data_IF_635635598932
#
_entry.id   IF_635635598932
#
_cell.length_a   1.000
_cell.length_b   1.000
_cell.length_c   1.000
_cell.angle_alpha   90.00
_cell.angle_beta   90.00
_cell.angle_gamma   90.00
#
_symmetry.space_group_name_H-M   'P 1'
#
loop_
_entity.id
_entity.type
_entity.pdbx_description
1 polymer ?
#
# COMPACT_ATOMS: atom_id res chain seq x y z
N UNK A 1 -9.78 10.87 -3.74
CA UNK A 1 -10.43 9.12 -4.11
C UNK A 1 -11.43 8.89 -2.60
N UNK A 2 -12.23 8.62 -2.82
CA UNK A 2 -13.36 8.58 -1.78
C UNK A 2 -12.54 7.22 -0.75
N UNK A 3 -12.81 7.72 0.72
CA UNK A 3 -12.58 6.61 1.42
C UNK A 3 -13.65 5.53 1.44
N UNK A 4 -12.47 3.85 1.14
CA UNK A 4 -14.18 3.20 1.01
C UNK A 4 -14.56 2.46 2.70
N UNK A 5 -15.20 2.45 2.95
CA UNK A 5 -15.72 2.36 4.22
C UNK A 5 -16.88 1.14 4.63
N UNK A 6 -16.08 0.57 5.45
CA UNK A 6 -17.17 -0.93 5.87
C UNK A 6 -17.72 -0.68 7.13
N UNK A 7 -19.03 -0.99 7.50
CA UNK A 7 -19.75 -0.85 8.53
C UNK A 7 -19.92 -2.31 9.19
N UNK A 8 -19.34 -2.67 10.42
CA UNK A 8 -19.82 -3.90 11.04
C UNK A 8 -20.67 -3.98 12.09
N UNK A 9 -21.29 -5.30 11.81
CA UNK A 9 -22.75 -4.88 13.15
C UNK A 9 -21.99 -5.34 14.05
N UNK A 10 -22.55 -5.01 15.72
CA UNK A 10 -21.75 -5.82 16.93
C UNK A 10 -22.26 -6.79 17.05
N UNK A 11 -21.36 -7.23 17.90
CA UNK A 11 -21.29 -9.34 18.51
C UNK A 11 -22.71 -9.53 18.63
N UNK A 12 -23.58 -8.70 19.61
CA UNK A 12 -24.71 -8.70 20.06
C UNK A 12 -25.60 -7.91 19.78
N UNK A 13 -26.72 -9.10 19.76
CA UNK A 13 -27.83 -8.36 19.46
C UNK A 13 -28.49 -7.25 20.60
N UNK A 14 -28.29 -5.65 20.16
CA UNK A 14 -28.68 -4.81 21.22
C UNK A 14 -27.01 -4.97 22.16
N UNK A 15 -26.03 -4.56 21.04
CA UNK A 15 -24.85 -4.23 21.51
C UNK A 15 -24.92 -2.86 21.55
N UNK A 16 -23.16 -2.37 21.62
CA UNK A 16 -22.66 -0.99 20.97
C UNK A 16 -23.06 -1.03 19.55
N UNK A 17 -23.39 0.08 19.30
CA UNK A 17 -23.58 1.11 17.87
C UNK A 17 -22.20 0.54 16.36
N UNK A 18 -22.83 0.22 15.62
CA UNK A 18 -22.17 -0.44 14.43
C UNK A 18 -20.98 0.47 14.02
N UNK A 19 -19.91 -0.32 14.17
CA UNK A 19 -18.85 0.26 13.83
C UNK A 19 -18.25 0.87 12.39
N UNK A 20 -18.27 2.04 12.15
CA UNK A 20 -17.60 2.04 10.77
C UNK A 20 -16.10 2.38 10.53
N UNK A 21 -15.24 1.93 9.35
CA UNK A 21 -14.34 1.45 8.98
C UNK A 21 -13.71 2.13 8.19
N UNK A 22 -12.63 2.72 7.57
CA UNK A 22 -11.82 2.90 6.77
C UNK A 22 -11.55 1.53 6.28
N UNK A 23 -11.53 0.90 5.24
CA UNK A 23 -10.82 -0.53 4.77
C UNK A 23 -9.41 -0.29 4.62
N UNK A 24 -8.99 0.89 4.43
CA UNK A 24 -7.73 1.21 4.55
C UNK A 24 -6.84 1.48 5.77
N UNK A 25 -7.58 0.99 6.50
CA UNK A 25 -6.80 0.62 8.15
C UNK A 25 -7.20 -0.85 8.51
N UNK A 26 -7.71 -1.71 7.28
CA UNK A 26 -7.62 -2.89 7.99
C UNK A 26 -6.48 -3.61 7.47
N UNK A 27 -5.58 -4.59 8.49
CA UNK A 27 -4.50 -5.43 7.68
C UNK A 27 -4.54 -6.21 7.21
N UNK A 28 -5.63 -7.60 7.59
CA UNK A 28 -6.47 -8.88 7.62
C UNK A 28 -7.32 -8.87 8.51
N UNK A 29 -8.17 -9.70 8.26
CA UNK A 29 -9.39 -10.36 8.58
C UNK A 29 -9.47 -11.93 8.79
N UNK A 30 -9.49 -12.21 9.66
CA UNK A 30 -9.80 -13.37 10.30
C UNK A 30 -11.09 -14.33 10.84
N UNK A 31 -11.85 -15.49 9.90
CA UNK A 31 -12.81 -15.89 10.47
C UNK A 31 -12.50 -17.17 11.54
N UNK A 32 -12.93 -16.49 12.63
CA UNK A 32 -13.40 -17.73 13.37
C UNK A 32 -14.65 -18.18 14.30
N UNK A 33 -15.17 -19.68 13.40
CA UNK A 33 -16.39 -19.95 13.77
C UNK A 33 -17.37 -18.80 13.11
N UNK A 34 -18.55 -17.79 14.39
CA UNK A 34 -19.03 -17.10 13.23
C UNK A 34 -19.14 -15.80 13.51
N UNK A 35 -17.67 -15.57 13.88
CA UNK A 35 -16.95 -14.17 13.88
C UNK A 35 -15.79 -13.93 12.90
N UNK A 36 -16.03 -12.68 12.60
CA UNK A 36 -14.82 -11.95 12.07
C UNK A 36 -13.84 -11.08 12.44
N UNK A 37 -12.70 -11.24 13.27
CA UNK A 37 -11.35 -10.46 13.95
C UNK A 37 -10.85 -10.09 13.07
N UNK A 38 -11.33 -8.55 13.48
CA UNK A 38 -10.86 -7.52 12.31
C UNK A 38 -9.40 -6.69 13.17
N UNK A 39 -8.40 -6.99 12.19
CA UNK A 39 -6.95 -6.70 12.59
C UNK A 39 -6.13 -5.10 12.06
N UNK A 40 -6.08 -4.47 12.52
CA UNK A 40 -6.15 -2.69 12.06
C UNK A 40 -4.83 -2.40 12.01
N UNK A 41 -4.39 -1.75 11.17
CA UNK A 41 -3.02 -1.28 11.46
C UNK A 41 -2.28 -0.53 12.63
N UNK A 42 -2.75 -0.04 13.39
CA UNK A 42 -2.42 0.72 14.95
C UNK A 42 -2.54 -0.50 15.62
N UNK A 43 -2.76 -1.79 15.36
CA UNK A 43 -2.49 -3.02 15.94
C UNK A 43 -4.14 -3.22 16.88
N UNK A 44 -4.82 -2.42 16.89
CA UNK A 44 -6.52 -2.99 17.25
C UNK A 44 -7.02 -3.84 16.75
N UNK A 45 -7.70 -4.81 17.52
CA UNK A 45 -8.52 -6.19 16.61
C UNK A 45 -9.74 -5.71 17.89
N UNK A 46 -10.71 -5.91 16.49
CA UNK A 46 -12.36 -5.96 17.20
C UNK A 46 -12.96 -7.21 16.16
N UNK A 47 -14.32 -7.91 16.80
CA UNK A 47 -14.80 -8.90 16.23
C UNK A 47 -16.10 -8.20 16.05
N UNK A 48 -16.77 -8.86 14.76
CA UNK A 48 -18.25 -8.47 14.38
C UNK A 48 -19.01 -10.12 13.24
N UNK A 49 -19.82 -9.90 13.89
CA UNK A 49 -20.82 -10.77 12.85
C UNK A 49 -21.11 -10.24 11.52
N UNK A 50 -20.13 -10.72 10.92
CA UNK A 50 -20.44 -10.63 9.05
C UNK A 50 -19.52 -11.92 8.26
N UNK A 51 -20.36 -12.28 7.45
CA UNK A 51 -19.64 -13.32 6.11
C UNK A 51 -18.58 -13.21 5.70
N UNK A 52 -18.22 -14.17 5.47
CA UNK A 52 -16.61 -14.25 3.98
C UNK A 52 -16.97 -13.61 2.92
N UNK A 53 -18.36 -13.87 2.40
CA UNK A 53 -18.96 -13.34 1.05
C UNK A 53 -18.99 -11.59 1.63
N UNK A 54 -20.07 -11.77 2.42
CA UNK A 54 -20.13 -9.70 2.54
C UNK A 54 -18.76 -8.99 2.93
N UNK A 55 -17.72 -9.68 3.02
CA UNK A 55 -16.35 -9.12 3.28
C UNK A 55 -16.08 -9.12 1.62
N UNK A 56 -15.72 -9.84 1.15
CA UNK A 56 -15.56 -9.94 -0.34
C UNK A 56 -16.08 -9.18 -0.59
N UNK A 57 -17.12 -9.38 -1.12
CA UNK A 57 -18.41 -8.31 -1.79
C UNK A 57 -18.04 -6.65 -1.33
N UNK A 58 -17.82 -6.44 0.18
CA UNK A 58 -17.44 -4.80 0.72
C UNK A 58 -15.75 -4.32 0.21
N UNK A 59 -15.20 -5.60 0.32
CA UNK A 59 -13.76 -5.09 0.08
C UNK A 59 -13.19 -5.37 -1.31
N UNK A 60 -13.96 -6.16 -1.96
CA UNK A 60 -13.32 -5.91 -3.34
C UNK A 60 -11.81 -6.52 -3.21
N UNK A 61 -11.25 -6.10 -4.72
CA UNK A 61 -10.07 -6.60 -5.29
C UNK A 61 -8.73 -5.99 -4.57
N UNK A 62 -9.15 -4.90 -3.18
CA UNK A 62 -8.19 -4.48 -2.40
C UNK A 62 -7.23 -5.31 -1.42
N UNK A 63 -8.77 -6.48 -1.00
CA UNK A 63 -8.17 -7.66 -0.19
C UNK A 63 -8.22 -9.15 -1.13
N UNK A 64 -7.05 -10.06 -0.78
CA UNK A 64 -7.07 -11.19 -1.42
C UNK A 64 -7.17 -12.17 -0.04
N UNK A 65 -8.53 -12.73 -0.92
CA UNK A 65 -8.74 -14.62 0.11
C UNK A 65 -7.31 -15.38 0.03
N UNK A 66 -6.58 -15.32 1.06
CA UNK A 66 -5.53 -16.40 1.01
C UNK A 66 -5.45 -18.03 1.46
N UNK A 67 -6.97 -17.93 2.47
CA UNK A 67 -7.46 -18.96 2.98
C UNK A 67 -8.91 -18.90 3.41
N UNK A 68 -9.66 -20.00 3.23
CA UNK A 68 -11.37 -20.23 3.20
C UNK A 68 -11.68 -19.32 4.13
N UNK A 69 -10.92 -19.59 5.75
CA UNK A 69 -11.02 -17.93 6.53
C UNK A 69 -10.42 -16.98 7.06
N UNK A 70 -9.47 -16.35 6.18
CA UNK A 70 -8.91 -15.20 6.30
C UNK A 70 -8.56 -14.32 4.78
N UNK A 71 -8.66 -13.18 5.12
CA UNK A 71 -8.57 -12.09 4.24
C UNK A 71 -7.50 -10.81 4.19
N UNK A 72 -7.03 -10.85 3.31
CA UNK A 72 -5.82 -10.18 3.58
C UNK A 72 -5.64 -8.93 2.86
N UNK A 73 -5.51 -7.94 3.32
CA UNK A 73 -5.54 -6.40 2.20
C UNK A 73 -3.68 -6.78 1.82
N UNK A 74 -4.07 -6.54 0.41
CA UNK A 74 -2.67 -6.35 -0.54
C UNK A 74 -2.08 -5.62 -0.12
N UNK A 75 -2.07 -4.17 0.10
CA UNK A 75 -1.46 -2.95 0.28
C UNK A 75 -0.68 -3.84 2.32
N UNK A 76 -0.87 -4.36 2.88
CA UNK A 76 -0.04 -5.09 3.96
C UNK A 76 1.04 -6.37 3.74
N UNK A 77 0.70 -6.56 2.68
CA UNK A 77 1.68 -7.93 2.41
C UNK A 77 3.15 -7.55 1.77
N UNK A 78 3.72 -7.82 2.93
CA UNK A 78 5.34 -7.76 2.39
C UNK A 78 5.91 -8.92 1.48
N UNK A 79 5.38 -9.93 1.19
CA UNK A 79 6.22 -11.00 0.55
C UNK A 79 5.22 -12.57 1.11
N UNK A 80 5.46 -13.60 -0.04
CA UNK A 80 4.46 -14.62 -0.58
C UNK A 80 5.90 -15.71 -0.27
N UNK A 81 6.02 -16.31 0.79
CA UNK A 81 7.47 -17.58 0.37
C UNK A 81 5.91 -19.20 0.89
N UNK A 82 6.58 -19.34 2.01
CA UNK A 82 6.35 -20.42 2.61
C UNK A 82 4.60 -19.75 3.37
N UNK A 83 5.09 -18.81 4.13
CA UNK A 83 3.55 -18.03 4.79
C UNK A 83 3.53 -16.65 3.59
N UNK A 84 2.14 -15.84 4.63
CA UNK A 84 2.36 -14.54 3.86
C UNK A 84 2.88 -13.70 5.05
N UNK A 85 3.96 -13.18 4.72
CA UNK A 85 4.59 -12.21 5.69
C UNK A 85 3.95 -10.76 5.08
N UNK A 86 3.58 -10.32 6.49
CA UNK A 86 2.80 -8.80 6.77
C UNK A 86 3.92 -7.81 6.98
N UNK A 87 3.71 -6.65 6.43
CA UNK A 87 4.65 -5.38 6.73
C UNK A 87 4.68 -5.43 8.25
N UNK A 88 4.04 -5.82 9.16
CA UNK A 88 3.90 -5.57 10.70
C UNK A 88 5.07 -6.93 11.29
N UNK A 89 4.96 -7.73 10.35
CA UNK A 89 5.95 -9.18 10.66
C UNK A 89 5.58 -10.16 10.71
N UNK A 90 4.17 -10.03 10.98
CA UNK A 90 3.24 -11.38 11.23
C UNK A 90 2.87 -11.75 9.54
N UNK A 91 3.00 -13.48 10.10
CA UNK A 91 2.82 -14.22 9.34
C UNK A 91 1.80 -15.23 9.37
N UNK A 92 0.91 -15.17 8.24
CA UNK A 92 -0.83 -15.97 8.03
C UNK A 92 -0.20 -16.80 6.72
N UNK A 93 -0.44 -17.85 7.32
CA UNK A 93 -0.57 -19.29 6.65
C UNK A 93 -1.45 -19.30 5.40
N UNK A 94 -1.55 -19.33 3.98
CA UNK A 94 -2.15 -19.26 3.28
C UNK A 94 -2.27 -20.61 2.41
N UNK A 95 -3.47 -21.39 1.79
CA UNK A 95 -3.49 -22.61 0.28
C UNK A 95 -2.35 -22.67 -0.43
N UNK A 96 -1.50 -23.19 -0.31
CA UNK A 96 -0.33 -23.41 -1.36
C UNK A 96 -0.75 -23.26 -2.54
N UNK A 97 -1.87 -24.25 -3.22
CA UNK A 97 -2.39 -24.43 -4.17
C UNK A 97 -2.99 -23.55 -5.13
N UNK A 98 -2.99 -21.91 -3.94
CA UNK A 98 -3.62 -20.66 -4.25
C UNK A 98 -2.10 -19.62 -4.67
N UNK A 99 -1.13 -19.95 -4.50
CA UNK A 99 0.30 -19.08 -4.24
C UNK A 99 0.20 -18.42 -5.82
N UNK A 100 0.05 -19.09 -6.68
CA UNK A 100 0.27 -18.68 -8.23
C UNK A 100 -0.90 -17.45 -8.31
N UNK A 101 -2.23 -17.88 -8.21
CA UNK A 101 -3.12 -16.66 -7.80
C UNK A 101 -3.14 -15.70 -6.86
N UNK A 102 -2.95 -15.60 -6.10
CA UNK A 102 -2.40 -14.66 -4.87
C UNK A 102 -1.46 -13.86 -5.50
N UNK A 103 -0.15 -14.12 -6.11
CA UNK A 103 1.19 -13.50 -6.81
C UNK A 103 0.29 -12.79 -8.01
N UNK A 104 -0.77 -13.55 -8.93
CA UNK A 104 -0.83 -13.05 -9.99
C UNK A 104 -1.90 -11.52 -9.70
N UNK A 105 -3.02 -11.48 -8.77
CA UNK A 105 -3.72 -10.65 -8.19
C UNK A 105 -2.57 -9.51 -7.34
N UNK A 106 -1.61 -9.95 -6.75
CA UNK A 106 -0.66 -8.85 -6.24
C UNK A 106 0.07 -7.96 -7.01
N UNK A 107 0.63 -8.54 -8.35
CA UNK A 107 1.25 -8.07 -9.43
C UNK A 107 0.03 -7.57 -10.44
N UNK A 108 -1.23 -7.27 -10.58
CA UNK A 108 -2.54 -6.72 -10.97
C UNK A 108 -2.46 -5.59 -10.10
N UNK A 109 -2.82 -5.13 -8.50
CA UNK A 109 -2.63 -4.61 -7.95
C UNK A 109 -1.54 -3.40 -8.24
N UNK A 110 -0.37 -4.18 -7.80
CA UNK A 110 0.83 -2.90 -8.03
C UNK A 110 1.02 -2.65 -9.79
N UNK A 111 0.15 -3.25 -10.62
CA UNK A 111 0.17 -2.12 -11.91
C UNK A 111 -0.94 -1.37 -11.64
N UNK A 112 -2.18 -1.94 -11.51
CA UNK A 112 -2.92 -0.49 -10.81
C UNK A 112 -2.41 0.80 -10.02
N UNK A 113 -1.67 0.24 -9.16
CA UNK A 113 -0.97 1.72 -7.81
C UNK A 113 0.02 2.16 -9.26
N UNK A 114 0.80 1.25 -9.71
CA UNK A 114 1.78 2.31 -10.73
C UNK A 114 0.71 3.77 -11.60
N UNK A 115 -0.25 2.54 -12.80
CA UNK A 115 -0.95 3.67 -13.19
C UNK A 115 -1.86 4.67 -12.59
N UNK A 116 -2.23 4.15 -11.48
CA UNK A 116 -3.06 5.29 -10.42
C UNK A 116 -1.80 6.36 -10.26
N UNK A 117 -0.37 6.10 -10.03
CA UNK A 117 0.19 6.66 -9.61
C UNK A 117 1.43 7.50 -10.91
N UNK A 118 1.13 7.12 -12.19
CA UNK A 118 1.20 7.96 -13.81
C UNK A 118 -0.11 8.79 -13.72
N UNK A 119 -0.73 9.68 -12.78
CA UNK A 119 -1.90 10.38 -12.73
C UNK A 119 -1.51 11.43 -14.06
N UNK A 120 -2.74 11.79 -14.92
CA UNK A 120 -2.32 12.63 -16.02
C UNK A 120 -2.14 14.28 -15.30
N UNK A 121 -2.06 14.61 -13.76
CA UNK A 121 -1.39 15.52 -13.48
C UNK A 121 0.15 15.18 -13.06
N UNK A 122 0.70 14.32 -13.65
CA UNK A 122 2.10 14.39 -13.37
C UNK A 122 2.81 15.58 -14.17
N UNK A 123 3.85 16.30 -13.56
CA UNK A 123 4.12 17.85 -14.15
C UNK A 123 4.76 17.16 -15.55
N UNK A 124 4.62 17.79 -16.55
CA UNK A 124 5.17 17.31 -18.10
C UNK A 124 7.06 18.20 -18.18
N UNK A 125 6.73 19.00 -17.68
CA UNK A 125 7.98 19.59 -17.64
C UNK A 125 8.45 20.29 -16.47
N UNK A 126 9.84 20.71 -16.89
CA UNK A 126 10.56 21.57 -15.44
C UNK A 126 10.00 22.55 -14.63
N UNK A 127 8.85 23.55 -15.05
CA UNK A 127 8.87 24.39 -14.83
C UNK A 127 7.75 23.78 -13.58
N UNK A 128 7.20 22.91 -14.44
CA UNK A 128 5.65 22.42 -13.68
C UNK A 128 6.34 21.33 -12.82
N UNK A 129 7.04 20.37 -12.54
CA UNK A 129 7.67 19.62 -11.58
C UNK A 129 8.23 20.63 -10.33
N UNK A 130 9.23 21.82 -11.13
CA UNK A 130 9.61 23.07 -9.50
C UNK A 130 8.45 23.86 -9.15
N UNK A 131 7.37 24.20 -9.49
CA UNK A 131 6.19 24.48 -9.02
C UNK A 131 5.29 24.05 -7.99
N UNK A 132 5.59 22.12 -8.62
CA UNK A 132 5.03 20.71 -8.18
C UNK A 132 5.24 20.79 -6.95
N UNK A 133 6.67 21.14 -6.43
CA UNK A 133 7.30 20.54 -5.37
C UNK A 133 7.91 22.05 -4.81
N UNK A 134 7.23 23.34 -4.90
CA UNK A 134 7.80 24.26 -4.29
C UNK A 134 7.94 25.13 -3.15
N UNK A 135 6.43 24.02 -2.13
CA UNK A 135 7.25 23.57 -0.88
C UNK A 135 8.40 23.36 -0.31
N UNK A 136 9.17 22.19 -1.21
CA UNK A 136 9.90 22.51 -0.45
C UNK A 136 11.51 22.67 -0.32
N UNK A 137 11.68 23.60 -1.43
CA UNK A 137 12.70 24.89 -1.51
C UNK A 137 13.18 25.26 -0.24
N UNK A 138 12.26 25.84 0.79
CA UNK A 138 12.64 25.95 2.02
C UNK A 138 13.06 24.77 3.00
N UNK A 139 12.78 23.91 2.56
CA UNK A 139 13.22 22.87 3.62
C UNK A 139 15.31 23.08 3.35
N UNK A 140 15.48 22.65 5.02
CA UNK A 140 16.50 22.38 5.19
C UNK A 140 18.03 21.10 4.79
N UNK A 141 17.16 20.53 4.31
CA UNK A 141 17.54 18.82 3.72
C UNK A 141 17.70 18.84 2.68
N UNK A 142 18.28 18.18 1.91
CA UNK A 142 18.23 17.80 0.46
C UNK A 142 16.87 17.03 -0.11
N UNK A 143 16.20 17.53 -1.12
CA UNK A 143 15.32 16.76 -1.47
C UNK A 143 15.84 16.41 -2.96
N UNK A 144 14.86 15.40 -3.68
CA UNK A 144 14.62 15.11 -4.46
C UNK A 144 14.11 14.64 -5.74
N UNK A 145 13.54 14.24 -6.20
CA UNK A 145 12.34 13.30 -7.40
C UNK A 145 13.23 12.85 -8.47
N UNK A 146 13.34 11.48 -8.72
CA UNK A 146 14.20 10.90 -9.81
C UNK A 146 13.20 10.02 -10.68
N UNK A 147 13.36 10.10 -11.84
CA UNK A 147 12.72 9.13 -12.60
C UNK A 147 14.25 7.70 -12.87
N UNK A 148 13.45 6.74 -12.98
CA UNK A 148 14.74 5.31 -13.11
C UNK A 148 14.22 5.21 -14.43
N UNK A 149 15.64 5.26 -15.04
CA UNK A 149 15.42 4.42 -16.63
C UNK A 149 15.98 2.88 -16.79
N UNK A 150 14.77 2.30 -17.17
CA UNK A 150 15.12 0.65 -17.19
C UNK A 150 14.91 0.56 -18.58
N UNK A 151 16.11 -0.72 -18.76
CA UNK A 151 16.65 -1.40 -20.03
C UNK A 151 15.30 -2.49 -20.12
N UNK A 152 15.19 -2.98 -21.40
CA UNK A 152 14.01 -4.50 -21.44
C UNK A 152 14.17 -5.79 -20.98
N UNK A 153 15.15 -6.05 -20.18
CA UNK A 153 15.42 -6.94 -19.12
C UNK A 153 14.93 -6.47 -17.57
N UNK A 154 14.33 -4.90 -17.57
CA UNK A 154 13.73 -4.53 -16.41
C UNK A 154 14.88 -4.06 -15.44
N UNK A 155 16.22 -3.50 -15.83
CA UNK A 155 17.34 -3.49 -14.84
C UNK A 155 17.44 -1.92 -14.78
N UNK A 156 17.92 -1.44 -13.49
CA UNK A 156 17.69 0.15 -13.85
C UNK A 156 18.89 0.18 -14.53
N UNK A 157 19.00 1.20 -15.62
CA UNK A 157 20.26 1.36 -15.97
C UNK A 157 20.48 2.91 -16.18
N UNK A 158 19.82 3.91 -15.55
CA UNK A 158 20.32 5.04 -15.29
C UNK A 158 18.70 5.75 -14.92
N UNK A 159 19.10 7.05 -14.44
CA UNK A 159 17.81 7.78 -13.61
C UNK A 159 17.85 9.26 -13.91
N UNK A 160 17.23 9.88 -14.10
CA UNK A 160 17.15 11.27 -14.23
C UNK A 160 16.45 11.88 -13.51
N UNK A 161 17.22 13.54 -12.99
CA UNK A 161 16.44 14.19 -12.34
C UNK A 161 15.35 15.01 -12.50
N UNK A 162 14.54 14.81 -11.85
CA UNK A 162 13.08 15.35 -12.27
C UNK A 162 12.84 16.74 -11.55
N UNK A 163 13.31 16.66 -10.36
CA UNK A 163 14.01 17.92 -9.26
C UNK A 163 14.31 18.03 -8.30
N UNK A 164 15.11 18.83 -7.95
CA UNK A 164 15.95 18.98 -6.94
C UNK A 164 16.11 20.39 -5.74
N UNK A 165 15.68 20.12 -4.82
CA UNK A 165 15.53 21.84 -4.41
C UNK A 165 16.94 22.39 -4.23
N UNK A 166 16.88 23.57 -3.68
CA UNK A 166 18.59 24.40 -3.14
C UNK A 166 19.46 24.27 -2.62
N UNK A 167 18.67 23.15 -1.42
CA UNK A 167 19.82 22.45 -0.49
C UNK A 167 20.24 21.09 -1.03
N UNK A 168 20.08 20.31 -2.04
CA UNK A 168 20.76 19.47 -2.44
C UNK A 168 22.07 20.13 -3.47
N UNK A 169 21.36 21.61 -4.12
CA UNK A 169 22.65 22.11 -4.93
C UNK A 169 23.00 22.82 -4.02
N UNK A 170 23.33 23.04 -2.88
CA UNK A 170 24.32 23.26 -1.68
C UNK A 170 24.73 22.69 -1.11
N UNK A 171 24.51 20.83 -1.10
CA UNK A 171 25.16 20.02 -0.78
C UNK A 171 26.42 19.80 -1.85
N UNK A 172 25.91 19.59 -2.63
CA UNK A 172 26.63 19.28 -4.23
C UNK A 172 27.94 20.02 -4.13
N UNK A 173 28.16 21.14 -3.86
CA UNK A 173 28.79 22.40 -3.45
C UNK A 173 30.23 21.83 -2.55
N UNK A 174 29.49 21.25 -1.43
CA UNK A 174 30.34 21.26 -0.17
C UNK A 174 30.78 20.03 -0.25
N UNK A 175 30.58 18.88 -0.98
CA UNK A 175 31.03 17.77 -1.15
C UNK A 175 32.38 18.02 -2.11
N UNK A 176 33.63 16.91 -1.53
CA UNK A 176 34.73 16.93 -2.07
C UNK A 176 34.85 16.49 -3.39
N UNK A 177 36.02 17.08 -4.21
CA UNK A 177 36.08 16.72 -5.63
C UNK A 177 36.07 15.41 -6.10
N UNK A 178 36.17 15.02 -5.37
CA UNK A 178 36.20 13.05 -5.84
C UNK A 178 35.13 11.91 -5.21
N UNK A 179 34.15 13.22 -4.69
CA UNK A 179 32.50 12.52 -4.57
C UNK A 179 32.01 12.87 -5.59
N UNK A 180 31.93 14.14 -6.66
CA UNK A 180 31.39 14.69 -7.77
C UNK A 180 31.67 13.69 -8.87
#
# INVERSE_FOLDING_TARGET
>A
MSAKTITFAPRRKGGDAPLVINADTIRYIQMKRNYAEVHLTNGAVFTSRITMEELEQHLGDDFIKVHRSCLVAVRAIHSVENTIVLNSGEQLEYVVRQKKRILEQLQTQQKRLILTMQDDTAPANAEEYHEHYKSFDAMPFAFTDIEMVFDEERRAVDWIFRYANPALAKLEKELPEFLK
#
